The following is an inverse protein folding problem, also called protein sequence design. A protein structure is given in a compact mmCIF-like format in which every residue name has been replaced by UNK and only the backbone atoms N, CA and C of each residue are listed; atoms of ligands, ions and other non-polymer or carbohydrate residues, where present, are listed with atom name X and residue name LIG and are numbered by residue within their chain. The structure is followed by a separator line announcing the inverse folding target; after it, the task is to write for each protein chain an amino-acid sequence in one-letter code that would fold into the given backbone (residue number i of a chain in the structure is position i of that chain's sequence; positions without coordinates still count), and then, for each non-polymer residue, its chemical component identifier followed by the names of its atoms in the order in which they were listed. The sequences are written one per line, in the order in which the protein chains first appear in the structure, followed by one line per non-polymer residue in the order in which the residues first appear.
data_IF_640906908012
#
_entry.id   IF_640906908012
#
_cell.length_a   1.000
_cell.length_b   1.000
_cell.length_c   1.000
_cell.angle_alpha   90.00
_cell.angle_beta   90.00
_cell.angle_gamma   90.00
#
_symmetry.space_group_name_H-M   'P 1'
#
loop_
_entity.id
_entity.type
_entity.pdbx_description
1 polymer ?
#
# COMPACT_ATOMS: atom_id res chain seq x y z
N UNK A 1 23.04 12.14 -14.51
CA UNK A 1 23.43 12.00 -13.79
C UNK A 1 23.57 10.47 -13.68
N UNK A 2 23.86 9.73 -14.62
CA UNK A 2 23.68 8.23 -14.84
C UNK A 2 25.49 7.44 -14.76
N UNK A 3 26.17 7.88 -14.93
CA UNK A 3 27.64 7.66 -15.32
C UNK A 3 28.24 6.67 -14.84
N UNK A 4 28.51 6.97 -13.11
CA UNK A 4 29.15 6.43 -12.28
C UNK A 4 28.58 4.73 -12.20
N UNK A 5 27.44 4.65 -12.67
CA UNK A 5 26.36 3.44 -12.21
C UNK A 5 26.62 1.78 -13.24
N UNK A 6 27.25 2.77 -14.45
CA UNK A 6 27.43 1.45 -15.38
C UNK A 6 29.42 0.86 -15.16
N UNK A 7 30.10 2.08 -13.98
CA UNK A 7 31.63 1.31 -14.00
C UNK A 7 31.82 0.83 -12.98
N UNK A 8 30.70 0.31 -12.36
CA UNK A 8 30.50 -1.02 -11.03
C UNK A 8 31.35 0.57 -9.49
N UNK A 9 31.89 1.76 -9.85
CA UNK A 9 32.20 2.63 -8.61
C UNK A 9 31.07 3.16 -7.37
N UNK A 10 30.90 2.03 -7.01
CA UNK A 10 29.84 2.25 -5.83
C UNK A 10 30.40 3.52 -4.75
N UNK A 11 31.36 3.75 -4.41
CA UNK A 11 31.81 4.75 -3.34
C UNK A 11 31.86 6.16 -4.17
N UNK A 12 31.77 6.42 -5.25
CA UNK A 12 31.71 7.89 -5.78
C UNK A 12 30.37 8.34 -6.33
N UNK A 13 29.83 7.03 -6.63
CA UNK A 13 28.19 7.44 -6.79
C UNK A 13 27.77 7.31 -5.61
N UNK A 14 27.48 6.95 -4.22
CA UNK A 14 27.60 7.18 -2.65
C UNK A 14 28.04 8.08 -2.58
N UNK A 15 29.19 9.64 -3.22
CA UNK A 15 29.33 10.74 -2.71
C UNK A 15 28.45 11.50 -3.25
N UNK A 16 28.53 10.80 -4.76
CA UNK A 16 27.34 12.14 -5.51
C UNK A 16 25.64 11.93 -4.70
N UNK A 17 25.33 10.59 -4.51
CA UNK A 17 24.07 11.13 -4.18
C UNK A 17 23.86 11.43 -3.01
N UNK A 18 25.10 11.30 -1.97
CA UNK A 18 24.85 12.12 -0.28
C UNK A 18 25.09 13.86 -0.59
N UNK A 19 25.93 14.24 -1.50
CA UNK A 19 25.84 15.65 -2.26
C UNK A 19 24.22 16.10 -2.61
N UNK A 20 23.90 15.11 -3.36
CA UNK A 20 22.50 15.81 -4.21
C UNK A 20 21.55 15.88 -2.80
N UNK A 21 21.36 14.50 -1.89
CA UNK A 21 20.25 14.51 -0.72
C UNK A 21 20.49 15.58 -0.18
N UNK A 22 21.95 16.20 0.23
CA UNK A 22 21.87 17.25 0.85
C UNK A 22 21.49 18.66 0.53
N UNK A 23 21.08 18.86 -1.19
CA UNK A 23 21.14 20.06 -1.44
C UNK A 23 19.31 19.96 -1.86
N UNK A 24 18.93 18.43 -1.59
CA UNK A 24 17.53 18.17 -2.26
C UNK A 24 16.69 17.11 -0.87
N UNK A 25 16.41 17.62 -0.07
CA UNK A 25 15.74 16.34 1.04
C UNK A 25 14.90 16.19 0.74
N UNK A 26 14.40 15.00 1.13
CA UNK A 26 12.91 14.43 0.69
C UNK A 26 12.63 13.85 -0.54
N UNK A 27 13.50 14.23 -1.40
CA UNK A 27 13.67 13.37 -2.71
C UNK A 27 13.81 11.85 -3.10
N UNK A 28 12.43 11.22 -2.52
CA UNK A 28 12.30 9.88 -2.94
C UNK A 28 13.20 9.17 -3.77
N UNK A 29 13.46 9.60 -4.94
CA UNK A 29 13.96 8.62 -5.97
C UNK A 29 15.68 8.56 -5.96
N UNK A 30 15.90 9.35 -5.04
CA UNK A 30 17.37 9.53 -3.94
C UNK A 30 18.06 8.47 -3.35
N UNK A 31 16.70 8.33 -2.55
CA UNK A 31 17.08 7.42 -1.57
C UNK A 31 16.53 5.90 -1.73
N UNK A 32 15.81 5.68 -2.72
CA UNK A 32 15.55 4.29 -3.47
C UNK A 32 16.68 4.46 -4.53
N UNK A 33 17.62 5.29 -4.90
CA UNK A 33 18.71 4.47 -5.87
C UNK A 33 19.73 4.34 -5.07
N UNK A 34 20.12 5.00 -3.93
CA UNK A 34 20.60 4.55 -2.60
C UNK A 34 20.78 3.10 -2.45
N UNK A 35 19.32 2.95 -1.88
CA UNK A 35 19.08 1.99 -1.87
C UNK A 35 19.32 0.46 -2.68
N UNK A 36 19.41 0.70 -4.08
CA UNK A 36 19.23 0.18 -5.18
C UNK A 36 20.95 -0.25 -5.02
N UNK A 37 21.61 0.76 -4.92
CA UNK A 37 23.18 0.53 -4.57
C UNK A 37 23.84 -0.73 -3.85
N UNK A 38 22.85 -0.31 -2.20
CA UNK A 38 23.27 -1.47 -1.30
C UNK A 38 22.80 -2.50 -1.55
N UNK A 39 21.93 -3.07 -2.63
CA UNK A 39 21.32 -3.99 -3.13
C UNK A 39 22.00 -5.05 -4.05
N UNK A 40 22.53 -3.77 -5.01
CA UNK A 40 23.37 -4.53 -6.81
C UNK A 40 24.88 -4.83 -5.96
N UNK A 41 25.55 -4.03 -4.79
CA UNK A 41 26.79 -4.54 -3.47
C UNK A 41 26.69 -5.69 -3.20
N UNK A 42 25.88 -5.97 -2.87
CA UNK A 42 25.42 -7.48 -2.24
C UNK A 42 25.10 -8.34 -2.82
N UNK A 43 24.34 -8.27 -4.18
CA UNK A 43 24.60 -8.87 -5.18
C UNK A 43 25.90 -9.58 -5.55
N UNK A 44 26.89 -8.38 -6.24
CA UNK A 44 28.02 -8.74 -6.47
C UNK A 44 28.88 -9.10 -5.23
N UNK A 45 29.05 -9.21 -4.20
CA UNK A 45 29.58 -9.20 -3.70
C UNK A 45 28.94 -11.23 -3.16
N UNK A 46 28.38 -11.25 -3.56
CA UNK A 46 27.62 -12.87 -3.31
C UNK A 46 27.34 -13.37 -2.04
N UNK A 47 27.52 -12.29 -1.04
CA UNK A 47 27.22 -12.61 0.14
C UNK A 47 25.68 -12.56 0.53
N UNK A 48 25.28 -12.22 -0.27
CA UNK A 48 23.36 -12.25 -0.41
C UNK A 48 22.67 -11.30 0.98
N UNK A 49 24.37 -10.44 1.86
CA UNK A 49 23.79 -9.98 2.87
C UNK A 49 22.63 -8.22 2.70
N UNK A 50 21.18 -8.64 3.17
CA UNK A 50 20.42 -7.60 2.81
C UNK A 50 20.19 -6.39 3.74
N UNK A 51 20.94 -6.78 4.81
CA UNK A 51 20.53 -6.03 6.16
C UNK A 51 20.55 -4.17 5.78
N UNK A 52 21.73 -4.10 4.99
CA UNK A 52 21.84 -2.69 4.78
C UNK A 52 20.65 -2.56 4.48
N UNK A 53 20.09 -3.15 3.34
CA UNK A 53 18.54 -2.23 2.46
C UNK A 53 17.92 -2.52 3.11
N UNK A 54 17.52 -3.39 3.99
CA UNK A 54 16.20 -3.22 5.08
C UNK A 54 16.61 -1.80 6.33
N UNK A 55 17.31 -1.81 6.73
CA UNK A 55 17.87 -0.77 7.99
C UNK A 55 17.79 0.37 7.09
N UNK A 56 17.86 0.63 5.58
CA UNK A 56 17.63 1.80 5.03
C UNK A 56 16.35 2.04 4.74
N UNK A 57 15.65 1.30 4.40
CA UNK A 57 14.20 1.64 4.55
C UNK A 57 13.63 1.83 5.60
N UNK A 58 13.55 0.85 6.87
CA UNK A 58 13.15 0.79 8.42
C UNK A 58 12.87 2.52 8.57
N UNK A 59 14.55 2.85 8.55
CA UNK A 59 15.23 4.83 9.08
C UNK A 59 13.79 5.34 7.97
N UNK A 60 13.95 4.94 7.08
CA UNK A 60 13.35 6.14 6.04
C UNK A 60 12.05 5.84 6.97
N UNK A 61 11.07 5.02 6.69
CA UNK A 61 9.64 4.70 7.60
C UNK A 61 9.60 4.96 8.86
N UNK A 62 10.33 5.15 9.55
CA UNK A 62 10.46 5.38 10.82
C UNK A 62 10.86 6.78 11.42
N UNK A 63 11.14 7.45 10.32
CA UNK A 63 11.69 9.09 10.65
C UNK A 63 10.74 9.91 10.86
N UNK A 64 11.23 10.85 11.72
CA UNK A 64 10.05 11.96 11.97
C UNK A 64 9.66 12.65 11.13
N UNK A 65 10.55 13.04 9.89
CA UNK A 65 10.88 13.81 9.39
C UNK A 65 10.10 13.45 8.05
N UNK A 66 10.02 11.99 7.35
CA UNK A 66 9.21 11.59 7.02
C UNK A 66 7.67 11.89 6.46
N UNK A 67 7.35 12.22 5.54
CA UNK A 67 6.05 12.96 5.31
C UNK A 67 5.11 11.22 5.35
N UNK A 68 3.92 11.17 5.88
CA UNK A 68 2.62 10.08 5.79
C UNK A 68 2.93 9.13 4.19
N UNK A 69 2.61 9.66 3.20
CA UNK A 69 2.66 9.52 1.36
C UNK A 69 3.88 8.66 1.51
N UNK A 70 4.82 9.32 1.69
CA UNK A 70 6.26 8.87 1.58
C UNK A 70 6.89 7.56 2.25
N UNK A 71 6.25 7.38 3.51
CA UNK A 71 6.40 6.70 4.65
C UNK A 71 5.39 5.40 4.11
N UNK A 72 4.27 5.33 3.57
CA UNK A 72 3.78 4.17 2.96
C UNK A 72 4.20 3.82 1.57
N UNK A 73 4.96 4.77 0.63
CA UNK A 73 5.58 4.48 -0.48
C UNK A 73 6.66 3.33 0.10
N UNK A 74 7.80 4.30 0.92
CA UNK A 74 8.97 3.39 1.48
C UNK A 74 8.13 1.75 1.71
N UNK A 75 7.43 1.31 2.34
CA UNK A 75 6.76 0.15 2.99
C UNK A 75 5.94 -0.70 1.95
N UNK A 76 5.91 -0.17 0.92
CA UNK A 76 5.47 -0.97 -0.15
C UNK A 76 6.88 -1.19 -1.10
N UNK A 77 7.98 -0.16 -1.14
CA UNK A 77 8.88 -0.76 -2.02
C UNK A 77 9.57 -1.97 -0.87
N UNK A 78 9.65 -2.14 0.21
CA UNK A 78 10.25 -2.97 1.65
C UNK A 78 9.45 -3.93 1.39
N UNK A 79 7.87 -3.78 1.36
CA UNK A 79 7.31 -5.13 0.87
C UNK A 79 7.67 -5.68 -0.21
N UNK A 80 7.80 -5.17 -1.26
CA UNK A 80 8.09 -5.68 -2.37
C UNK A 80 9.24 -6.53 -2.29
N UNK A 81 10.55 -5.62 -1.83
CA UNK A 81 11.61 -6.19 -1.44
C UNK A 81 11.66 -7.58 -0.82
N UNK A 82 11.32 -7.73 0.24
CA UNK A 82 11.12 -9.21 1.30
C UNK A 82 10.18 -10.16 0.25
N UNK A 83 9.29 -9.60 -0.59
CA UNK A 83 8.79 -10.98 -1.73
C UNK A 83 9.94 -11.47 -2.57
N UNK A 84 10.69 -10.23 -3.64
CA UNK A 84 11.52 -10.66 -4.33
C UNK A 84 12.91 -11.41 -3.79
N UNK A 85 13.16 -11.38 -2.69
CA UNK A 85 14.25 -12.20 -1.49
C UNK A 85 13.78 -13.38 -1.42
N UNK A 86 12.33 -13.45 -1.11
CA UNK A 86 11.86 -14.69 -1.23
C UNK A 86 11.69 -15.86 -2.35
N UNK A 87 11.47 -15.22 -3.42
CA UNK A 87 11.28 -15.93 -4.94
C UNK A 87 12.65 -16.48 -5.00
N UNK A 88 14.46 -15.46 -4.52
CA UNK A 88 15.45 -15.76 -4.92
C UNK A 88 16.07 -16.88 -4.01
N UNK A 89 15.45 -17.51 -2.78
CA UNK A 89 15.41 -18.48 -1.81
C UNK A 89 16.27 -17.94 -0.92
N UNK A 90 16.19 -16.75 -0.74
CA UNK A 90 17.49 -16.21 -0.11
C UNK A 90 16.85 -16.02 1.71
N UNK A 91 15.56 -15.76 1.52
CA UNK A 91 14.95 -15.74 2.62
C UNK A 91 13.35 -15.78 2.94
N UNK A 92 12.83 -16.75 4.18
CA UNK A 92 11.07 -16.36 4.21
C UNK A 92 10.38 -15.31 4.57
N UNK A 93 10.48 -13.94 3.95
CA UNK A 93 9.90 -12.80 4.41
C UNK A 93 8.69 -12.43 3.94
N UNK A 94 7.61 -13.11 3.49
CA UNK A 94 6.52 -12.90 2.63
C UNK A 94 5.42 -12.61 3.74
N UNK A 95 5.48 -13.60 4.75
CA UNK A 95 4.41 -13.14 6.51
C UNK A 95 5.55 -11.76 6.68
N UNK A 96 6.72 -11.62 6.73
CA UNK A 96 7.17 -10.09 6.99
C UNK A 96 6.30 -8.65 6.03
N UNK A 97 6.37 -9.18 4.41
CA UNK A 97 5.55 -8.65 3.83
C UNK A 97 4.32 -7.58 4.01
N UNK A 98 3.78 -8.51 4.41
CA UNK A 98 1.95 -8.57 4.46
C UNK A 98 2.29 -7.64 6.10
N UNK A 99 3.24 -8.42 6.83
CA UNK A 99 3.25 -7.10 8.15
C UNK A 99 3.55 -6.09 8.00
N UNK A 100 3.94 -5.39 7.16
CA UNK A 100 4.77 -4.06 6.87
C UNK A 100 3.40 -3.41 6.17
N UNK A 101 2.51 -4.09 5.05
CA UNK A 101 2.08 -3.59 4.41
C UNK A 101 0.85 -3.13 5.66
N UNK A 102 0.34 -3.99 6.21
CA UNK A 102 -0.83 -4.33 7.74
C UNK A 102 -0.44 -2.87 8.19
N UNK A 103 0.56 -2.88 8.53
CA UNK A 103 1.50 -1.61 9.53
C UNK A 103 1.42 -0.66 8.87
N UNK A 104 1.61 -0.49 7.91
CA UNK A 104 1.02 1.05 7.09
C UNK A 104 0.01 0.60 7.29
N UNK A 105 -0.92 0.20 6.52
CA UNK A 105 -2.22 0.66 6.80
C UNK A 105 -3.09 1.11 7.79
N UNK A 106 -2.53 0.51 8.84
CA UNK A 106 -2.83 1.09 10.61
C UNK A 106 -2.85 2.58 10.58
N UNK A 107 -1.38 3.35 9.88
CA UNK A 107 -1.27 4.62 9.77
C UNK A 107 -2.01 5.15 8.57
N UNK A 108 -2.04 4.52 7.49
CA UNK A 108 -2.65 5.54 6.43
C UNK A 108 -3.62 4.66 5.58
N UNK A 109 -5.28 4.02 6.37
CA UNK A 109 -6.01 3.63 5.84
C UNK A 109 -6.37 3.28 4.34
N UNK A 110 -6.59 4.71 4.07
CA UNK A 110 -7.26 4.87 2.73
C UNK A 110 -6.22 5.04 1.54
N UNK A 111 -5.20 4.63 1.96
CA UNK A 111 -3.94 4.99 1.12
C UNK A 111 -4.28 3.17 -0.05
N UNK A 112 -4.36 3.68 -0.93
CA UNK A 112 -5.12 2.93 -2.63
C UNK A 112 -3.67 1.80 -2.54
N UNK A 113 -2.79 2.49 -2.49
CA UNK A 113 -1.09 2.24 -3.61
C UNK A 113 -0.79 0.72 -2.32
N UNK A 114 -1.53 0.91 -0.84
CA UNK A 114 -1.06 -0.15 0.44
C UNK A 114 -2.32 -1.29 -0.05
N UNK A 115 -3.12 -0.66 -0.13
CA UNK A 115 -4.37 -2.24 -0.69
C UNK A 115 -4.05 -2.57 -2.05
N UNK A 116 -3.63 -2.55 -2.67
CA UNK A 116 -3.66 -3.00 -3.91
C UNK A 116 -2.30 -3.77 -3.55
N UNK A 117 -1.60 -3.53 -2.51
CA UNK A 117 -0.15 -4.20 -2.66
C UNK A 117 -0.21 -5.01 -1.76
N UNK A 118 -1.56 -5.05 -0.74
CA UNK A 118 -2.22 -6.28 0.56
C UNK A 118 -2.86 -7.42 -1.11
N UNK A 119 -3.44 -6.79 -1.66
CA UNK A 119 -3.98 -8.02 -2.77
C UNK A 119 -2.82 -8.79 -3.49
N UNK A 120 -2.11 -7.99 -4.62
CA UNK A 120 -1.01 -8.76 -4.91
C UNK A 120 -0.12 -9.34 -4.01
N UNK A 121 -0.10 -9.38 -2.41
CA UNK A 121 0.41 -10.28 -1.58
C UNK A 121 -0.45 -11.76 -1.20
N UNK A 122 -1.69 -11.24 -1.12
CA UNK A 122 -2.41 -12.87 -1.75
C UNK A 122 -2.27 -13.15 -2.93
N UNK A 123 -2.39 -12.74 -4.19
CA UNK A 123 -2.51 -13.14 -5.82
C UNK A 123 -1.30 -13.98 -5.98
N UNK A 124 0.07 -13.52 -5.58
CA UNK A 124 1.13 -14.40 -6.25
C UNK A 124 1.94 -15.05 -4.55
N UNK A 125 0.95 -15.33 -3.77
CA UNK A 125 1.35 -16.51 -2.62
C UNK A 125 1.54 -18.11 -3.48
N UNK A 126 2.62 -18.41 -3.49
CA UNK A 126 2.18 -19.75 -3.94
C UNK A 126 1.54 -20.79 -3.78
N UNK A 127 1.04 -20.90 -2.03
CA UNK A 127 0.07 -21.65 -1.57
C UNK A 127 -1.28 -20.44 -2.09
N UNK A 128 -1.36 -20.38 -2.99
CA UNK A 128 -2.67 -19.98 -4.06
C UNK A 128 -3.53 -20.42 -2.91
N UNK A 129 -4.70 -19.03 -3.01
CA UNK A 129 -5.76 -19.33 -2.23
C UNK A 129 -6.75 -18.43 -2.48
N UNK A 130 -7.97 -18.70 -2.98
CA UNK A 130 -8.70 -17.69 -3.73
C UNK A 130 -9.58 -17.12 -2.36
N UNK A 131 -9.73 -17.97 -1.41
CA UNK A 131 -10.03 -17.14 -0.14
C UNK A 131 -9.38 -16.06 0.68
N UNK A 132 -8.31 -15.96 0.47
CA UNK A 132 -6.74 -15.09 0.56
C UNK A 132 -6.98 -13.72 -0.15
N UNK A 133 -7.20 -14.13 -1.49
CA UNK A 133 -7.65 -12.81 -2.61
C UNK A 133 -8.63 -12.13 -2.45
N UNK A 134 -10.23 -12.99 -1.88
CA UNK A 134 -11.55 -12.42 -1.80
C UNK A 134 -11.44 -11.50 -0.87
N UNK A 135 -10.67 -12.36 0.49
CA UNK A 135 -10.51 -11.60 1.73
C UNK A 135 -9.89 -10.12 1.60
N UNK A 136 -8.96 -10.04 1.00
CA UNK A 136 -8.19 -9.03 1.06
C UNK A 136 -8.50 -7.57 -0.23
N UNK A 137 -9.75 -8.77 -1.04
CA UNK A 137 -10.60 -7.58 -1.78
C UNK A 137 -11.74 -6.74 -1.02
N UNK A 138 -12.26 -7.67 0.11
CA UNK A 138 -13.17 -7.02 0.86
C UNK A 138 -12.83 -6.26 2.11
N UNK A 139 -11.14 -6.68 2.38
CA UNK A 139 -10.90 -5.51 3.45
C UNK A 139 -10.67 -4.06 2.46
N UNK A 140 -10.54 -4.11 1.32
CA UNK A 140 -10.30 -2.51 0.55
C UNK A 140 -11.46 -2.20 -0.05
N UNK A 141 -12.93 -2.83 -0.19
CA UNK A 141 -13.81 -2.35 -0.11
C UNK A 141 -14.39 -1.96 0.94
N UNK A 142 -13.89 -2.62 2.00
CA UNK A 142 -15.02 -2.03 3.35
C UNK A 142 -13.85 -0.64 4.09
N UNK A 143 -12.40 -0.47 3.45
CA UNK A 143 -12.09 0.63 3.63
C UNK A 143 -12.97 2.04 3.46
N UNK A 144 -11.61 3.40 3.95
CA UNK A 144 -12.18 4.66 3.85
C UNK A 144 -12.22 5.39 2.82
N UNK A 145 -11.81 4.39 1.71
CA UNK A 145 -11.55 4.99 -0.22
C UNK A 145 -12.70 5.77 -0.40
N UNK A 146 -12.33 6.55 -1.95
CA UNK A 146 -14.01 7.10 -2.51
C UNK A 146 -14.52 5.85 -3.07
N UNK A 147 -16.02 6.29 -3.33
CA UNK A 147 -16.72 5.02 -3.94
C UNK A 147 -16.36 4.99 -5.59
N UNK A 148 -15.72 5.37 -5.95
CA UNK A 148 -15.48 5.13 -7.60
C UNK A 148 -13.74 4.33 -6.61
N UNK A 149 -13.05 4.07 -6.01
CA UNK A 149 -12.10 3.51 -5.90
C UNK A 149 -12.83 2.03 -5.89
N UNK A 150 -13.84 1.91 -4.42
CA UNK A 150 -14.83 1.19 -3.83
C UNK A 150 -15.19 0.15 -5.25
N UNK A 151 -15.90 0.77 -5.97
CA UNK A 151 -16.38 0.34 -7.59
C UNK A 151 -15.38 -0.20 -8.24
N UNK A 152 -13.86 0.17 -8.10
CA UNK A 152 -13.31 -0.74 -9.18
C UNK A 152 -12.50 -1.99 -8.72
N UNK A 153 -12.23 -1.55 -6.94
CA UNK A 153 -12.17 -3.18 -6.75
C UNK A 153 -13.14 -4.02 -6.37
N UNK A 154 -14.52 -3.81 -6.32
CA UNK A 154 -15.35 -4.51 -6.50
C UNK A 154 -15.23 -5.43 -8.43
N UNK A 155 -15.56 -4.35 -8.71
CA UNK A 155 -15.54 -4.74 -10.67
C UNK A 155 -13.89 -6.10 -10.74
N UNK A 156 -12.87 -5.60 -10.54
CA UNK A 156 -11.99 -6.29 -10.52
C UNK A 156 -11.72 -7.56 -9.31
N UNK A 157 -12.62 -7.52 -8.35
CA UNK A 157 -12.96 -8.88 -7.43
C UNK A 157 -13.78 -9.49 -8.36
N UNK A 158 -14.88 -9.08 -9.58
CA UNK A 158 -15.62 -10.22 -10.50
C UNK A 158 -14.73 -10.91 -11.33
N UNK A 159 -13.96 -9.78 -11.97
CA UNK A 159 -13.54 -10.14 -12.95
C UNK A 159 -12.48 -11.69 -12.49
N UNK A 160 -11.71 -11.33 -11.31
CA UNK A 160 -10.82 -12.01 -10.58
C UNK A 160 -11.62 -13.35 -10.60
N UNK A 161 -13.16 -13.47 -9.74
CA UNK A 161 -13.97 -14.54 -9.59
C UNK A 161 -14.18 -15.29 -11.23
N UNK A 162 -14.47 -14.56 -11.76
CA UNK A 162 -14.93 -15.12 -13.14
C UNK A 162 -13.33 -16.15 -14.13
N UNK A 163 -12.40 -14.78 -14.13
CA UNK A 163 -11.16 -16.06 -14.73
C UNK A 163 -10.59 -16.95 -13.56
N UNK A 164 -11.11 -17.11 -12.21
CA UNK A 164 -10.36 -17.96 -11.13
C UNK A 164 -11.14 -18.63 -10.13
N UNK A 165 -12.66 -18.45 -10.44
CA UNK A 165 -13.04 -19.37 -9.17
C UNK A 165 -13.55 -20.46 -9.56
N UNK A 166 -13.51 -21.34 -8.75
CA UNK A 166 -13.60 -23.08 -8.38
C UNK A 166 -15.08 -23.02 -8.35
N UNK A 167 -16.14 -21.72 -8.06
CA UNK A 167 -17.75 -22.07 -7.87
C UNK A 167 -18.61 -20.80 -8.24
N UNK A 168 -19.45 -21.33 -9.22
CA UNK A 168 -20.23 -20.31 -9.76
C UNK A 168 -21.65 -19.25 -9.01
N UNK A 169 -21.65 -20.26 -7.67
CA UNK A 169 -22.40 -19.63 -6.48
C UNK A 169 -21.78 -18.55 -6.08
N UNK A 170 -20.40 -18.32 -5.36
CA UNK A 170 -19.65 -17.45 -4.92
C UNK A 170 -19.37 -16.42 -6.77
N UNK A 171 -19.33 -16.71 -7.30
CA UNK A 171 -19.26 -15.49 -8.44
C UNK A 171 -20.50 -14.94 -8.11
N UNK A 172 -21.58 -15.82 -8.07
CA UNK A 172 -23.20 -14.85 -8.31
C UNK A 172 -23.53 -14.15 -7.13
N UNK A 173 -23.32 -14.50 -5.90
CA UNK A 173 -22.96 -13.56 -4.65
C UNK A 173 -22.69 -12.44 -4.50
N UNK A 174 -21.00 -12.62 -5.30
CA UNK A 174 -20.58 -11.37 -5.25
C UNK A 174 -20.66 -10.28 -6.19
N UNK A 175 -21.32 -10.70 -7.48
CA UNK A 175 -22.13 -9.96 -8.92
C UNK A 175 -23.60 -9.15 -7.82
N UNK A 176 -23.49 -9.93 -7.25
CA UNK A 176 -25.65 -9.56 -6.45
C UNK A 176 -24.70 -8.38 -5.35
N UNK A 177 -23.67 -8.54 -4.57
CA UNK A 177 -23.06 -7.67 -3.62
C UNK A 177 -22.49 -6.25 -5.11
N UNK A 178 -22.00 -6.42 -5.60
CA UNK A 178 -21.38 -5.27 -6.75
C UNK A 178 -22.43 -4.94 -7.05
N UNK A 179 -23.66 -5.20 -7.48
CA UNK A 179 -25.44 -4.57 -7.90
C UNK A 179 -25.68 -3.62 -6.84
N UNK A 180 -25.81 -4.33 -5.64
CA UNK A 180 -26.31 -3.82 -4.66
C UNK A 180 -25.02 -1.92 -4.18
N UNK A 181 -23.82 -2.57 -4.06
CA UNK A 181 -23.08 -1.25 -4.19
C UNK A 181 -23.64 -0.29 -4.57
N UNK A 182 -23.44 -0.48 -6.43
CA UNK A 182 -23.95 0.52 -7.10
C UNK A 182 -25.30 1.21 -6.51
N UNK A 183 -26.28 0.82 -6.70
CA UNK A 183 -27.22 1.31 -6.00
C UNK A 183 -27.18 1.95 -4.61
N UNK A 184 -26.76 1.26 -3.73
CA UNK A 184 -26.18 2.13 -2.50
C UNK A 184 -25.34 3.84 -3.51
N UNK A 185 -24.50 3.68 -4.13
CA UNK A 185 -24.01 4.69 -4.06
C UNK A 185 -24.72 5.60 -5.00
N UNK A 186 -25.39 5.44 -5.91
CA UNK A 186 -26.42 5.98 -6.73
C UNK A 186 -27.61 6.82 -6.10
N UNK A 187 -28.16 6.37 -4.92
CA UNK A 187 -29.00 6.61 -3.88
C UNK A 187 -28.48 6.52 -2.61
N UNK A 188 -27.74 7.59 -2.08
CA UNK A 188 -27.09 7.73 -0.57
C UNK A 188 -28.21 7.86 0.37
N UNK A 189 -28.72 6.70 1.49
CA UNK A 189 -29.41 6.78 2.30
C UNK A 189 -29.39 8.18 2.94
N UNK A 190 -30.76 8.92 2.78
CA UNK A 190 -31.14 10.39 2.98
C UNK A 190 -30.61 10.34 4.59
N UNK A 191 -29.48 10.25 5.03
CA UNK A 191 -29.52 10.40 6.59
C UNK A 191 -30.00 11.64 7.36
N UNK A 192 -31.79 12.03 7.54
CA UNK A 192 -32.45 13.14 8.22
C UNK A 192 -32.07 13.11 9.99
N UNK A 193 -30.82 13.75 10.00
CA UNK A 193 -30.79 14.55 10.82
C UNK A 193 -31.37 15.66 11.14
N UNK A 194 -32.70 15.44 11.59
CA UNK A 194 -33.46 16.47 12.36
C UNK A 194 -33.23 17.26 13.20
N UNK A 195 -32.16 18.11 13.20
CA UNK A 195 -31.84 18.97 13.96
C UNK A 195 -33.25 19.55 14.69
N UNK A 196 -33.91 19.26 15.74
CA UNK A 196 -34.71 19.76 16.64
C UNK A 196 -34.41 21.22 17.06
N UNK A 197 -34.32 22.38 16.33
CA UNK A 197 -33.86 23.69 16.91
C UNK A 197 -35.43 23.85 18.12
N UNK A 198 -34.96 23.69 19.38
CA UNK A 198 -35.49 24.22 20.62
C UNK A 198 -35.22 26.06 20.23
N UNK A 199 -36.74 26.21 19.65
CA UNK A 199 -37.62 27.63 19.98
C UNK A 199 -37.20 28.08 21.62
N UNK A 200 -36.58 28.50 22.55
CA UNK A 200 -36.31 28.65 23.38
C UNK A 200 -37.08 30.03 23.49
N UNK A 201 -38.04 30.26 24.17
CA UNK A 201 -39.38 31.51 23.94
C UNK A 201 -38.37 32.59 24.52
N UNK A 202 -37.87 33.09 23.84
CA UNK A 202 -37.39 35.03 24.59
C UNK A 202 -38.43 36.36 24.13
N UNK A 203 -39.22 35.87 25.23
CA UNK A 203 -41.06 37.03 25.03
C UNK A 203 -40.76 37.08 26.92
N UNK A 204 -39.86 38.11 27.62
CA UNK A 204 -40.25 38.98 28.52
C UNK A 204 -38.48 39.74 28.94
N UNK A 205 -38.41 40.62 28.36
CA UNK A 205 -38.00 41.80 29.54
C UNK A 205 -37.94 43.30 28.31
N UNK A 206 -38.97 43.75 28.19
CA UNK A 206 -39.06 45.31 28.42
C UNK A 206 -40.53 45.66 29.83
N UNK A 207 -39.49 46.19 30.48
CA UNK A 207 -40.34 46.67 31.73
C UNK A 207 -38.89 47.46 32.48
#
# INVERSE_FOLDING_TARGET
MLFPYLSGNYSEAGAILSSFRRKHPGYAAVELRSIGMLRRRADADRNFDYSGVISKFERLIHSPDTPRHLSSYYSIKLARYCVMTFHLKIRNDRRLAEKIIRRALERDRDNVQLLLQLIDLAYTNPEFSQSAVIEAFDFAIKSSISDAEKIQFSQRKLDFLEDLSYDINVLQEHQEAHVALLAELENPPTTTRKRKYNTRDDSRYYG
#
